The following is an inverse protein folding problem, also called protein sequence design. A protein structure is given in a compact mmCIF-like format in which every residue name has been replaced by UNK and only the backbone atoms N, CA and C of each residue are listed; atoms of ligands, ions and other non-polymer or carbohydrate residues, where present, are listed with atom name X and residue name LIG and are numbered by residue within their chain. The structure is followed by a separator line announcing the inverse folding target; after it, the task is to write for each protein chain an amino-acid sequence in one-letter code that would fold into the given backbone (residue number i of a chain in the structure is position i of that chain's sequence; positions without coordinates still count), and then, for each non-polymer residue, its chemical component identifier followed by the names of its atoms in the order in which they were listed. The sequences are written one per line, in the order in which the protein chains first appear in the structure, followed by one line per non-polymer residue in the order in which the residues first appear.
data_IF_823063030309
#
_entry.id   IF_823063030309
#
_cell.length_a   1.000
_cell.length_b   1.000
_cell.length_c   1.000
_cell.angle_alpha   90.00
_cell.angle_beta   90.00
_cell.angle_gamma   90.00
#
_symmetry.space_group_name_H-M   'P 1'
#
loop_
_entity.id
_entity.type
_entity.pdbx_description
1 polymer ?
#
# COMPACT_ATOMS: atom_id res chain seq x y z
N UNK A 1 -4.72 23.23 -21.75
CA UNK A 1 -4.22 22.34 -20.72
C UNK A 1 -5.11 21.47 -20.13
N UNK A 2 -4.53 20.37 -20.13
CA UNK A 2 -5.66 18.96 -19.15
C UNK A 2 -4.92 18.95 -18.04
N UNK A 3 -5.15 19.56 -16.73
CA UNK A 3 -4.50 19.62 -15.52
C UNK A 3 -5.07 18.63 -14.51
N UNK A 4 -6.05 17.67 -15.33
CA UNK A 4 -6.83 16.62 -14.29
C UNK A 4 -5.36 15.93 -13.91
N UNK A 5 -5.66 15.82 -12.48
CA UNK A 5 -4.83 15.00 -11.23
C UNK A 5 -5.51 13.52 -10.90
N UNK A 6 -4.66 12.69 -10.79
CA UNK A 6 -5.54 11.54 -10.02
C UNK A 6 -5.42 11.98 -8.60
N UNK A 7 -6.68 11.64 -8.27
CA UNK A 7 -6.83 12.11 -6.69
C UNK A 7 -7.69 10.70 -6.13
N UNK A 8 -7.27 10.08 -5.06
CA UNK A 8 -7.99 9.48 -4.01
C UNK A 8 -7.83 10.05 -2.37
N UNK A 9 -8.93 10.53 -2.16
CA UNK A 9 -10.18 11.26 -1.11
C UNK A 9 -8.66 12.57 -1.06
N UNK A 10 -8.09 13.18 -0.18
CA UNK A 10 -7.10 14.24 0.13
C UNK A 10 -5.92 14.15 -0.52
N UNK A 11 -5.61 12.78 -1.18
CA UNK A 11 -4.13 12.34 -1.82
C UNK A 11 -4.39 12.72 -3.18
N UNK A 12 -3.41 13.22 -3.67
CA UNK A 12 -3.21 13.65 -5.27
C UNK A 12 -2.26 12.88 -5.57
N UNK A 13 -2.26 12.21 -6.35
CA UNK A 13 -0.91 11.38 -7.14
C UNK A 13 -0.51 11.99 -7.94
N UNK A 14 1.10 12.13 -8.17
CA UNK A 14 1.98 12.60 -8.90
C UNK A 14 2.10 12.30 -9.80
N UNK A 15 1.56 11.09 -10.21
CA UNK A 15 1.81 10.72 -11.46
C UNK A 15 0.51 10.14 -12.09
N UNK A 16 0.20 9.65 -13.50
CA UNK A 16 -1.31 8.93 -14.20
C UNK A 16 -0.98 7.57 -13.93
N UNK A 17 0.07 6.86 -13.87
CA UNK A 17 0.48 5.72 -13.65
C UNK A 17 0.84 4.86 -12.21
N UNK A 18 0.00 3.84 -12.36
CA UNK A 18 0.10 3.56 -10.82
C UNK A 18 0.58 2.10 -11.09
N UNK A 19 1.45 1.68 -10.49
CA UNK A 19 2.15 0.64 -10.22
C UNK A 19 0.92 -0.93 -9.20
N UNK A 20 1.01 -1.73 -10.82
CA UNK A 20 -0.45 -2.95 -9.87
C UNK A 20 0.35 -3.89 -9.14
N UNK A 21 -0.09 -4.08 -7.93
CA UNK A 21 0.49 -5.37 -6.76
C UNK A 21 0.73 -6.50 -7.81
N UNK A 22 1.74 -7.05 -7.46
CA UNK A 22 1.79 -8.38 -7.99
C UNK A 22 2.68 -9.16 -6.65
N UNK A 23 2.46 -10.13 -6.52
CA UNK A 23 3.03 -10.96 -5.31
C UNK A 23 4.45 -11.78 -6.09
N UNK A 24 5.37 -11.17 -5.28
CA UNK A 24 6.96 -11.62 -5.17
C UNK A 24 7.74 -10.89 -6.10
N UNK A 25 6.45 -9.76 -6.54
CA UNK A 25 7.54 -8.77 -7.29
C UNK A 25 7.51 -7.51 -6.61
N UNK A 26 6.17 -6.26 -5.88
CA UNK A 26 6.05 -5.43 -5.95
C UNK A 26 6.27 -5.38 -4.30
N UNK A 27 7.64 -5.79 -3.83
CA UNK A 27 8.02 -5.98 -2.82
C UNK A 27 8.15 -4.10 -2.03
N UNK A 28 8.92 -4.36 -1.07
CA UNK A 28 8.75 -2.86 -0.27
C UNK A 28 10.27 -1.74 -1.45
N UNK A 29 11.34 -2.53 -1.93
CA UNK A 29 12.18 -2.18 -2.91
C UNK A 29 11.68 -1.76 -3.78
N UNK A 30 11.29 -3.20 -4.84
CA UNK A 30 10.33 -2.93 -5.90
C UNK A 30 9.54 -1.53 -6.10
N UNK A 31 8.47 -1.00 -5.18
CA UNK A 31 7.86 0.13 -4.96
C UNK A 31 8.75 1.36 -4.80
N UNK A 32 9.45 1.44 -4.02
CA UNK A 32 10.46 2.44 -4.21
C UNK A 32 10.92 2.92 -5.32
N UNK A 33 11.41 1.73 -6.28
CA UNK A 33 12.30 2.28 -7.27
C UNK A 33 11.46 2.94 -8.21
N UNK A 34 9.87 2.44 -8.47
CA UNK A 34 8.73 2.53 -8.91
C UNK A 34 8.63 4.05 -8.97
N UNK A 35 8.66 4.30 -7.65
CA UNK A 35 7.59 5.51 -6.75
C UNK A 35 9.25 6.70 -7.42
N UNK A 36 10.44 6.48 -7.81
CA UNK A 36 11.40 6.99 -7.83
C UNK A 36 11.25 7.95 -9.24
N UNK A 37 11.12 6.44 -10.39
CA UNK A 37 10.69 6.34 -11.76
C UNK A 37 9.25 7.08 -12.25
N UNK A 38 8.61 7.92 -11.21
CA UNK A 38 7.55 8.61 -11.26
C UNK A 38 5.96 7.62 -11.55
N UNK A 39 5.83 6.91 -10.27
CA UNK A 39 4.75 6.34 -10.59
C UNK A 39 4.04 6.87 -9.32
N UNK A 40 2.50 7.26 -9.78
CA UNK A 40 1.86 8.45 -9.15
C UNK A 40 0.93 7.44 -7.58
N UNK A 41 1.27 6.18 -7.95
CA UNK A 41 0.98 4.85 -6.47
C UNK A 41 1.31 3.93 -6.88
N UNK A 42 2.05 3.19 -5.87
CA UNK A 42 2.49 2.13 -5.32
C UNK A 42 1.58 1.42 -4.86
N UNK A 43 1.19 0.05 -5.02
CA UNK A 43 0.18 -0.49 -4.06
C UNK A 43 1.16 -1.62 -3.30
N UNK A 44 1.09 -2.37 -2.44
CA UNK A 44 1.99 -3.55 -1.41
C UNK A 44 1.42 -4.64 -2.24
N UNK A 45 2.31 -5.93 -1.83
CA UNK A 45 1.59 -7.00 -2.36
C UNK A 45 0.40 -7.28 -1.55
N UNK A 46 -0.24 -8.52 -1.58
CA UNK A 46 -1.28 -8.65 -1.10
C UNK A 46 -0.79 -9.30 0.62
N UNK A 47 -1.43 -8.62 1.57
CA UNK A 47 -0.99 -8.85 2.88
C UNK A 47 -2.17 -9.03 3.38
N UNK A 48 -2.18 -10.83 4.40
CA UNK A 48 -3.24 -11.18 4.61
C UNK A 48 -3.72 -10.32 6.30
N UNK A 49 -4.67 -9.89 6.43
CA UNK A 49 -5.12 -9.45 7.08
C UNK A 49 -5.32 -9.62 8.57
N UNK A 50 -5.35 -11.08 9.08
CA UNK A 50 -5.79 -11.58 9.93
C UNK A 50 -3.86 -12.09 10.85
N UNK A 51 -2.75 -12.17 9.80
CA UNK A 51 -1.89 -12.18 10.18
C UNK A 51 -0.90 -11.29 10.49
N UNK A 52 -1.40 -9.98 9.92
CA UNK A 52 -1.18 -8.75 9.91
C UNK A 52 -1.21 -8.71 11.20
N UNK A 53 -2.94 -8.60 11.85
CA UNK A 53 -3.22 -8.56 13.17
C UNK A 53 -2.75 -9.04 14.31
N UNK A 54 -1.90 -9.85 13.53
CA UNK A 54 -1.24 -10.86 14.44
C UNK A 54 0.02 -10.77 14.87
N UNK A 55 0.53 -10.03 14.14
CA UNK A 55 1.71 -9.42 14.54
C UNK A 55 3.00 -10.15 13.39
N UNK A 56 2.55 -10.82 12.16
CA UNK A 56 3.60 -11.78 11.69
C UNK A 56 4.39 -10.72 10.82
N UNK A 57 5.75 -11.14 11.31
CA UNK A 57 6.57 -10.30 10.42
C UNK A 57 6.87 -10.36 9.44
N UNK A 58 7.07 -11.57 8.10
CA UNK A 58 6.76 -11.42 6.98
C UNK A 58 5.50 -10.14 6.30
N UNK A 59 4.39 -10.70 7.41
CA UNK A 59 3.05 -9.83 6.57
C UNK A 59 3.39 -8.02 6.93
N UNK A 60 4.01 -8.06 7.90
CA UNK A 60 4.57 -6.69 8.18
C UNK A 60 5.69 -6.40 7.40
N UNK A 61 6.41 -6.96 6.81
CA UNK A 61 7.64 -6.55 6.11
C UNK A 61 7.02 -6.40 4.39
N UNK A 62 6.03 -6.99 4.22
CA UNK A 62 5.00 -6.68 3.32
C UNK A 62 4.18 -5.41 2.68
N UNK A 63 4.09 -5.24 4.39
CA UNK A 63 3.39 -4.01 4.03
C UNK A 63 4.15 -2.45 4.16
N UNK A 64 5.43 -3.18 4.39
CA UNK A 64 6.22 -2.04 4.61
C UNK A 64 6.17 -0.97 3.73
N UNK A 65 6.12 0.87 4.26
CA UNK A 65 6.08 1.67 3.26
C UNK A 65 6.87 2.58 3.87
N UNK A 66 7.99 2.46 4.54
CA UNK A 66 9.27 3.49 4.58
C UNK A 66 9.72 4.25 3.51
N UNK A 67 10.02 5.58 3.87
CA UNK A 67 10.69 6.14 2.32
C UNK A 67 9.64 6.23 0.88
N UNK A 68 8.21 5.98 1.43
CA UNK A 68 7.53 5.84 0.13
C UNK A 68 6.09 7.39 0.62
N UNK A 69 6.38 8.16 -0.06
CA UNK A 69 5.83 9.51 -0.10
C UNK A 69 3.66 9.33 0.20
N UNK A 70 3.77 7.92 -0.54
CA UNK A 70 2.47 7.41 -0.07
C UNK A 70 2.36 6.40 0.31
N UNK A 71 1.49 6.00 1.11
CA UNK A 71 1.98 4.50 1.79
C UNK A 71 0.22 3.63 1.78
N UNK A 72 0.64 3.13 0.40
CA UNK A 72 -0.51 2.05 0.56
C UNK A 72 -0.30 0.36 0.64
N UNK A 73 -1.32 0.40 1.15
CA UNK A 73 -1.67 -1.04 1.31
C UNK A 73 -2.62 -1.68 1.30
N UNK A 74 -2.44 -3.15 0.61
CA UNK A 74 -3.33 -4.03 -0.02
C UNK A 74 -3.59 -5.37 1.18
N UNK A 75 -4.86 -4.77 1.55
CA UNK A 75 -4.86 -6.25 2.31
C UNK A 75 -6.14 -7.39 2.01
N UNK A 76 -5.65 -8.40 2.51
CA UNK A 76 -6.89 -9.43 1.84
C UNK A 76 -6.95 -10.25 2.95
N UNK A 77 -8.54 -10.73 2.97
CA UNK A 77 -9.24 -11.57 3.77
C UNK A 77 -10.57 -11.18 3.18
N UNK A 78 -11.53 -12.59 4.66
CA UNK A 78 -12.91 -13.28 4.35
C UNK A 78 -13.54 -12.53 5.49
N UNK A 79 -12.92 -12.34 6.36
CA UNK A 79 -13.64 -12.28 7.49
C UNK A 79 -13.76 -10.61 8.22
N UNK A 80 -14.73 -10.13 8.06
CA UNK A 80 -15.10 -8.59 8.60
C UNK A 80 -13.96 -7.89 9.60
N UNK A 81 -14.23 -9.03 10.85
CA UNK A 81 -13.24 -8.51 11.82
C UNK A 81 -11.93 -8.23 11.74
N UNK A 82 -11.27 -9.01 10.98
CA UNK A 82 -9.86 -9.47 10.88
C UNK A 82 -9.38 -8.71 9.40
N UNK A 83 -10.25 -8.19 8.77
CA UNK A 83 -9.98 -6.91 7.29
C UNK A 83 -9.76 -5.56 8.39
N UNK A 84 -11.05 -5.59 9.69
CA UNK A 84 -11.19 -4.12 10.21
C UNK A 84 -10.12 -3.95 11.11
N UNK A 85 -8.89 -5.45 11.87
CA UNK A 85 -8.00 -4.98 12.56
C UNK A 85 -6.64 -4.59 11.83
N UNK A 86 -7.06 -5.75 10.85
CA UNK A 86 -5.57 -5.37 9.90
C UNK A 86 -5.80 -4.22 9.19
N UNK A 87 -6.40 -3.79 9.19
CA UNK A 87 -6.84 -2.02 8.69
C UNK A 87 -6.10 -1.03 9.64
N UNK A 88 -6.77 -1.24 10.67
CA UNK A 88 -6.21 -0.56 11.92
C UNK A 88 -4.85 -0.44 12.19
N UNK A 89 -3.91 -1.86 11.98
CA UNK A 89 -2.94 -2.11 12.51
C UNK A 89 -1.86 -1.52 11.15
N UNK A 90 -2.55 -1.64 9.80
CA UNK A 90 -1.41 -1.01 8.48
C UNK A 90 -1.74 0.77 8.51
N UNK A 91 -3.03 1.26 8.92
CA UNK A 91 -3.05 2.65 9.68
C UNK A 91 -2.18 2.99 10.21
N UNK A 92 -2.00 2.52 11.89
CA UNK A 92 -1.11 2.63 12.58
C UNK A 92 0.11 2.77 12.45
N UNK A 93 0.70 1.92 11.37
CA UNK A 93 2.14 1.89 10.49
C UNK A 93 2.31 2.78 9.94
N UNK A 94 1.12 3.57 9.46
CA UNK A 94 0.67 5.12 8.60
C UNK A 94 0.81 5.00 6.81
N UNK A 95 -0.42 3.64 7.19
CA UNK A 95 -0.37 3.41 5.80
C UNK A 95 -1.74 4.72 5.10
N UNK A 96 -1.69 5.55 4.47
CA UNK A 96 -2.31 6.42 3.91
C UNK A 96 -3.87 5.62 3.35
N UNK A 97 -3.34 4.65 2.37
CA UNK A 97 -4.75 4.47 1.37
C UNK A 97 -4.43 3.00 2.02
N UNK A 98 -5.35 2.15 2.07
CA UNK A 98 -5.80 0.91 2.54
C UNK A 98 -7.08 0.58 1.45
#
# INVERSE_FOLDING_TARGET
MNDAFLSIADHRLPGRAVLAPMSGVTDHGMRRVAARFGAGMVVSEMVAADQLAAGDEESRLRAEGEGLALHVVQLAGCMAEAMAEGARVAEASGADII
#
